data_IF_474369675116
#
_entry.id   IF_474369675116
#
_cell.length_a   1.000
_cell.length_b   1.000
_cell.length_c   1.000
_cell.angle_alpha   90.00
_cell.angle_beta   90.00
_cell.angle_gamma   90.00
#
_symmetry.space_group_name_H-M   'P 1'
#
loop_
_entity.id
_entity.type
_entity.pdbx_description
1 polymer ?
#
# COMPACT_ATOMS: atom_id res chain seq x y z
N UNK A 1 11.61 -19.47 -20.42
CA UNK A 1 11.26 -19.00 -21.44
C UNK A 1 9.89 -18.97 -21.64
N UNK A 2 9.33 -17.99 -22.42
CA UNK A 2 9.27 -16.39 -21.36
C UNK A 2 8.31 -15.97 -20.48
N UNK A 3 7.90 -16.03 -19.43
CA UNK A 3 6.78 -15.57 -18.67
C UNK A 3 6.75 -14.43 -18.29
N UNK A 4 7.81 -13.32 -18.59
CA UNK A 4 7.79 -11.91 -18.42
C UNK A 4 7.08 -10.99 -19.44
N UNK A 5 7.07 -10.83 -20.58
CA UNK A 5 6.31 -10.58 -21.22
C UNK A 5 4.33 -9.99 -21.45
N UNK A 6 3.84 -11.11 -20.35
CA UNK A 6 2.30 -10.60 -20.41
C UNK A 6 2.20 -10.21 -19.78
N UNK A 7 2.60 -9.72 -18.41
CA UNK A 7 2.40 -8.94 -17.66
C UNK A 7 2.67 -7.63 -17.76
N UNK A 8 3.68 -7.20 -18.84
CA UNK A 8 3.90 -5.86 -19.16
C UNK A 8 3.16 -5.78 -20.67
N UNK A 9 2.88 -6.39 -21.38
CA UNK A 9 2.15 -6.03 -22.36
C UNK A 9 0.35 -5.48 -21.88
N UNK A 10 0.05 -5.85 -20.73
CA UNK A 10 -1.33 -5.64 -20.11
C UNK A 10 -1.10 -4.15 -19.47
N UNK A 11 -0.15 -3.79 -19.06
CA UNK A 11 0.17 -2.31 -18.54
C UNK A 11 0.79 -1.70 -19.98
N UNK A 12 0.87 -1.93 -20.64
CA UNK A 12 1.64 -1.52 -21.99
C UNK A 12 0.02 -0.58 -23.22
N UNK A 13 -1.15 -1.46 -22.46
CA UNK A 13 -2.08 -1.50 -23.29
C UNK A 13 -3.38 -0.86 -22.37
N UNK A 14 -2.93 -0.90 -21.16
CA UNK A 14 -3.65 0.77 -20.27
C UNK A 14 -2.48 1.99 -20.71
N UNK A 15 -1.52 2.06 -20.97
CA UNK A 15 -0.71 2.99 -20.53
C UNK A 15 -0.96 4.34 -22.25
N UNK A 16 -1.28 2.90 -23.28
CA UNK A 16 -1.77 3.39 -24.70
C UNK A 16 -3.24 3.74 -24.90
N UNK A 17 -3.91 3.62 -23.91
CA UNK A 17 -5.41 4.07 -24.24
C UNK A 17 -5.85 5.34 -22.76
N UNK A 18 -4.65 5.85 -23.37
CA UNK A 18 -5.39 7.78 -22.86
C UNK A 18 -6.89 7.78 -23.19
N UNK A 19 -7.73 8.21 -22.49
CA UNK A 19 -8.89 8.29 -22.77
C UNK A 19 -10.23 7.57 -23.02
N UNK A 20 -10.28 6.45 -23.23
CA UNK A 20 -12.00 6.38 -22.72
C UNK A 20 -12.19 5.44 -21.46
N UNK A 21 -12.17 6.68 -21.00
CA UNK A 21 -13.29 6.43 -19.69
C UNK A 21 -14.46 7.37 -20.36
N UNK A 22 -15.78 6.28 -20.55
CA UNK A 22 -16.78 7.18 -21.31
C UNK A 22 -16.78 8.19 -19.83
N UNK A 23 -17.54 9.49 -20.41
CA UNK A 23 -17.90 10.69 -19.90
C UNK A 23 -18.91 10.11 -18.85
N UNK A 24 -18.58 10.47 -17.67
CA UNK A 24 -19.65 10.15 -16.61
C UNK A 24 -20.60 10.69 -17.35
N UNK A 25 -21.73 9.71 -17.52
CA UNK A 25 -23.32 9.75 -17.68
C UNK A 25 -23.71 9.91 -16.35
N UNK A 26 -24.28 10.89 -15.97
CA UNK A 26 -25.42 10.65 -14.77
C UNK A 26 -25.96 9.40 -13.64
N UNK A 27 -26.04 8.71 -15.18
CA UNK A 27 -26.47 7.20 -15.00
C UNK A 27 -26.10 6.05 -14.35
N UNK A 28 -24.70 6.09 -14.43
CA UNK A 28 -23.33 5.02 -14.47
C UNK A 28 -23.79 5.04 -12.44
N UNK A 29 -23.74 3.39 -12.63
CA UNK A 29 -23.90 2.55 -11.29
C UNK A 29 -22.55 3.20 -10.51
N UNK A 30 -22.81 2.99 -9.06
CA UNK A 30 -21.76 3.06 -8.01
C UNK A 30 -20.10 2.36 -8.40
N UNK A 31 -19.45 2.78 -8.12
CA UNK A 31 -18.02 1.84 -8.26
C UNK A 31 -18.33 0.64 -7.26
N UNK A 32 -18.55 0.56 -6.37
CA UNK A 32 -19.13 -0.10 -5.41
C UNK A 32 -20.53 -1.32 -6.03
N UNK A 33 -20.74 -1.05 -6.53
CA UNK A 33 -22.03 -1.95 -7.64
C UNK A 33 -21.11 -2.42 -8.68
N UNK A 34 -20.50 -1.85 -9.32
CA UNK A 34 -19.54 -2.28 -10.25
C UNK A 34 -18.11 -3.54 -10.20
N UNK A 35 -17.97 -2.88 -8.79
CA UNK A 35 -16.45 -3.78 -8.45
C UNK A 35 -16.95 -4.92 -7.60
N UNK A 36 -16.26 -5.85 -8.04
CA UNK A 36 -16.48 -7.45 -8.17
C UNK A 36 -15.07 -7.58 -6.50
N UNK A 37 -14.18 -6.72 -6.65
CA UNK A 37 -12.95 -7.09 -5.79
C UNK A 37 -12.79 -5.97 -4.79
N UNK A 38 -12.46 -5.58 -3.83
CA UNK A 38 -11.62 -4.86 -3.08
C UNK A 38 -10.57 -5.21 -1.94
N UNK A 39 -9.90 -4.31 -1.53
CA UNK A 39 -8.96 -3.93 -0.58
C UNK A 39 -9.35 -3.58 1.26
N UNK A 40 -8.60 -3.95 1.85
CA UNK A 40 -9.16 -3.25 3.06
C UNK A 40 -8.37 -2.24 3.67
N UNK A 41 -8.54 -1.34 3.83
CA UNK A 41 -8.12 0.07 4.47
C UNK A 41 -8.45 -0.32 6.16
N UNK A 42 -7.74 -0.46 6.80
CA UNK A 42 -7.41 -0.43 8.04
C UNK A 42 -7.00 0.88 8.87
N UNK A 43 -7.76 1.57 9.60
CA UNK A 43 -7.32 2.60 10.24
C UNK A 43 -7.72 2.54 11.92
N UNK A 44 -7.03 3.59 12.70
CA UNK A 44 -7.42 3.36 14.50
C UNK A 44 -7.81 4.91 14.28
N UNK A 45 -8.71 4.91 15.48
CA UNK A 45 -9.00 6.56 15.82
C UNK A 45 -9.50 6.52 17.02
N UNK A 46 -8.84 7.37 18.29
CA UNK A 46 -9.13 7.63 19.44
C UNK A 46 -10.45 7.23 19.63
N UNK A 47 -11.80 7.73 19.15
CA UNK A 47 -12.67 7.71 19.06
C UNK A 47 -13.30 6.85 18.57
N UNK A 48 -13.50 5.90 17.74
CA UNK A 48 -14.07 4.65 16.90
C UNK A 48 -13.46 3.39 17.13
N UNK A 49 -12.29 3.57 18.19
CA UNK A 49 -11.34 2.16 17.75
C UNK A 49 -10.65 2.11 16.92
N UNK A 50 -10.53 0.79 16.04
CA UNK A 50 -10.02 0.21 15.60
C UNK A 50 -10.39 -0.36 14.25
N UNK A 51 -10.81 0.25 13.02
CA UNK A 51 -11.73 -0.61 11.67
C UNK A 51 -11.28 -0.62 10.77
N UNK A 52 -12.00 -1.24 9.77
CA UNK A 52 -11.83 -1.50 8.05
C UNK A 52 -12.59 -0.86 7.63
N UNK A 53 -11.93 0.06 6.15
CA UNK A 53 -13.09 0.28 5.52
C UNK A 53 -12.80 -0.57 3.90
N UNK A 54 -13.93 -1.16 3.19
CA UNK A 54 -13.57 -1.94 2.23
C UNK A 54 -13.14 -0.75 0.95
N UNK A 55 -12.16 -0.90 0.30
CA UNK A 55 -11.88 -0.17 -0.75
C UNK A 55 -11.84 -0.82 -1.83
N UNK A 56 -13.26 -0.34 -3.06
CA UNK A 56 -13.47 -1.40 -3.92
C UNK A 56 -12.71 -1.08 -4.88
N UNK A 57 -12.22 -2.21 -5.65
CA UNK A 57 -11.24 -2.24 -6.44
C UNK A 57 -11.63 -3.10 -7.95
N UNK A 58 -11.08 -2.39 -9.23
CA UNK A 58 -11.32 -3.19 -10.84
C UNK A 58 -10.10 -4.07 -11.37
N UNK A 59 -9.59 -4.91 -10.31
CA UNK A 59 -9.03 -6.08 -10.86
C UNK A 59 -9.67 -7.01 -11.71
N UNK A 60 -8.96 -7.80 -12.48
CA UNK A 60 -9.53 -9.01 -13.00
C UNK A 60 -9.11 -10.01 -11.88
N UNK A 61 -9.81 -11.11 -11.40
CA UNK A 61 -9.34 -12.21 -10.68
C UNK A 61 -8.36 -12.89 -11.44
N UNK A 62 -8.73 -12.78 -12.82
CA UNK A 62 -7.93 -14.01 -13.40
C UNK A 62 -7.26 -12.87 -14.84
N UNK A 63 -6.23 -13.53 -15.16
CA UNK A 63 -5.43 -13.04 -16.74
C UNK A 63 -6.78 -13.56 -17.58
N UNK A 64 -7.04 -12.54 -18.86
CA UNK A 64 -7.85 -12.91 -19.65
C UNK A 64 -6.97 -14.24 -20.13
N UNK A 65 -7.46 -15.46 -20.47
CA UNK A 65 -7.13 -16.78 -21.66
C UNK A 65 -7.85 -16.22 -22.73
N UNK A 66 -6.93 -16.67 -23.68
CA UNK A 66 -7.02 -16.37 -25.22
C UNK A 66 -7.11 -17.65 -25.04
N UNK A 67 -8.42 -17.41 -26.36
CA UNK A 67 -9.43 -18.52 -26.66
C UNK A 67 -9.09 -18.93 -28.52
N UNK A 68 -8.56 -17.94 -28.75
CA UNK A 68 -7.75 -18.00 -30.05
C UNK A 68 -6.96 -17.00 -31.10
N UNK A 69 -6.62 -16.91 -31.98
CA UNK A 69 -6.04 -16.01 -32.20
C UNK A 69 -6.90 -15.10 -33.90
N UNK A 70 -7.14 -14.43 -34.33
CA UNK A 70 -7.88 -14.14 -35.50
C UNK A 70 -7.55 -14.16 -36.34
N UNK A 71 -7.96 -14.23 -37.51
CA UNK A 71 -7.80 -15.71 -39.05
C UNK A 71 -6.28 -15.02 -39.41
N UNK A 72 -5.28 -15.66 -40.18
CA UNK A 72 -4.24 -15.91 -40.40
C UNK A 72 -3.88 -15.17 -41.37
N UNK A 73 -4.84 -14.01 -42.35
CA UNK A 73 -4.47 -13.64 -43.08
C UNK A 73 -4.97 -11.26 -43.08
N UNK A 74 -3.86 -11.75 -42.01
CA UNK A 74 -4.15 -10.17 -40.83
C UNK A 74 -2.50 -9.87 -40.96
N UNK A 75 -1.70 -8.95 -41.18
CA UNK A 75 0.25 -8.68 -40.76
C UNK A 75 0.14 -8.27 -39.64
N UNK A 76 -0.80 -8.80 -38.92
CA UNK A 76 -0.74 -8.35 -37.50
C UNK A 76 -2.12 -9.27 -36.34
N UNK A 77 -2.21 -10.53 -36.19
CA UNK A 77 -3.28 -11.36 -35.88
C UNK A 77 -3.50 -10.87 -34.36
N UNK A 78 -4.13 -10.39 -33.85
CA UNK A 78 -4.82 -10.41 -32.13
C UNK A 78 -5.49 -11.36 -31.75
N UNK A 79 -4.75 -11.33 -30.23
CA UNK A 79 -5.32 -12.58 -29.52
C UNK A 79 -7.08 -12.24 -29.50
N UNK A 80 -7.88 -13.49 -29.60
CA UNK A 80 -9.00 -13.16 -28.97
C UNK A 80 -9.55 -14.16 -27.66
N UNK A 81 -9.91 -13.45 -27.07
CA UNK A 81 -9.87 -13.37 -25.38
C UNK A 81 -11.38 -14.06 -24.96
N UNK A 82 -11.48 -14.77 -24.30
CA UNK A 82 -12.38 -15.29 -23.90
C UNK A 82 -13.36 -14.35 -22.89
N UNK A 83 -15.05 -13.94 -23.31
CA UNK A 83 -15.97 -13.29 -22.94
C UNK A 83 -16.37 -13.24 -21.61
N UNK A 84 -15.88 -12.44 -20.80
CA UNK A 84 -15.76 -12.46 -19.36
C UNK A 84 -16.93 -10.99 -18.97
N UNK A 85 -17.44 -11.37 -17.70
CA UNK A 85 -18.44 -9.78 -17.30
C UNK A 85 -17.89 -8.81 -17.46
N UNK A 86 -18.35 -7.66 -17.40
CA UNK A 86 -18.20 -5.93 -17.73
C UNK A 86 -17.35 -5.30 -16.52
N UNK A 87 -17.13 -6.29 -15.58
CA UNK A 87 -16.28 -5.85 -13.91
C UNK A 87 -15.22 -6.86 -13.80
N UNK A 88 -15.01 -7.93 -14.80
CA UNK A 88 -13.54 -8.79 -14.96
C UNK A 88 -12.90 -8.25 -15.99
N UNK A 89 -13.38 -7.32 -16.83
CA UNK A 89 -12.51 -6.60 -18.03
C UNK A 89 -11.51 -5.54 -17.53
N UNK A 90 -12.48 -4.79 -16.94
CA UNK A 90 -11.90 -3.41 -16.36
C UNK A 90 -10.52 -3.51 -15.45
N UNK A 91 -9.63 -3.21 -15.99
CA UNK A 91 -8.66 -3.43 -15.03
C UNK A 91 -8.13 -1.93 -14.84
N UNK A 92 -8.04 -1.38 -13.14
CA UNK A 92 -7.11 -0.43 -13.27
C UNK A 92 -6.27 -0.31 -12.92
N UNK A 93 -5.47 1.06 -12.49
CA UNK A 93 -3.85 0.45 -12.35
C UNK A 93 -3.54 0.46 -10.79
N UNK A 94 -2.65 0.55 -10.19
CA UNK A 94 -2.19 0.36 -9.17
C UNK A 94 -2.69 2.04 -8.96
N UNK A 95 -1.68 3.14 -9.24
CA UNK A 95 -2.14 4.52 -8.93
C UNK A 95 -3.72 4.93 -8.74
N UNK A 96 -4.96 4.37 -9.13
CA UNK A 96 -5.93 4.70 -9.07
C UNK A 96 -7.04 4.04 -8.21
N UNK A 97 -6.05 2.75 -7.21
CA UNK A 97 -6.17 2.08 -6.32
C UNK A 97 -6.06 3.17 -4.71
N UNK A 98 -4.56 2.90 -4.95
CA UNK A 98 -3.65 4.02 -3.95
C UNK A 98 -4.64 5.43 -3.95
N UNK A 99 -4.82 5.67 -4.79
CA UNK A 99 -5.75 7.63 -4.73
C UNK A 99 -6.82 6.98 -4.43
N UNK A 100 -7.52 5.77 -4.34
CA UNK A 100 -8.76 5.55 -3.48
C UNK A 100 -8.64 5.51 -2.48
N UNK A 101 -7.59 4.68 -1.70
CA UNK A 101 -7.24 4.26 -0.23
C UNK A 101 -6.98 5.72 0.46
N UNK A 102 -6.33 6.30 -0.32
CA UNK A 102 -5.53 7.71 0.55
C UNK A 102 -6.62 8.71 0.67
N UNK A 103 -8.17 8.89 -0.46
CA UNK A 103 -8.76 9.65 -0.21
C UNK A 103 -9.83 9.26 0.91
N UNK A 104 -9.82 7.67 0.74
CA UNK A 104 -10.84 6.98 1.92
C UNK A 104 -10.34 6.79 3.17
N UNK A 105 -8.68 7.33 3.08
CA UNK A 105 -7.98 7.16 4.77
C UNK A 105 -8.47 8.78 5.09
N UNK A 106 -8.69 9.75 4.51
CA UNK A 106 -9.09 11.32 4.68
C UNK A 106 -10.12 11.13 5.25
N UNK A 107 -10.97 10.47 4.05
CA UNK A 107 -12.31 10.78 4.40
C UNK A 107 -12.88 10.41 6.06
N UNK A 108 -12.24 9.18 6.38
CA UNK A 108 -12.54 8.93 7.77
C UNK A 108 -11.95 9.41 8.96
N UNK A 109 -10.97 9.88 8.31
CA UNK A 109 -9.78 10.32 9.84
C UNK A 109 -9.51 12.34 9.58
N UNK A 110 -10.55 12.93 8.70
CA UNK A 110 -10.71 14.14 8.62
C UNK A 110 -10.41 14.27 7.54
N UNK A 111 -10.75 15.23 7.06
CA UNK A 111 -10.98 15.52 4.90
C UNK A 111 -9.99 16.59 4.82
N UNK A 112 -10.58 17.64 5.82
CA UNK A 112 -9.62 18.84 6.03
C UNK A 112 -8.22 18.58 6.59
N UNK A 113 -7.61 17.64 7.33
CA UNK A 113 -6.53 17.39 7.49
C UNK A 113 -5.40 17.11 6.25
N UNK A 114 -5.73 16.98 4.88
CA UNK A 114 -5.46 16.51 3.75
C UNK A 114 -4.33 18.45 2.84
N UNK A 115 -5.26 19.21 3.71
CA UNK A 115 -4.74 20.91 3.27
C UNK A 115 -3.85 20.67 4.39
N UNK A 116 -3.57 20.66 5.81
CA UNK A 116 -2.34 20.88 6.76
C UNK A 116 -1.21 20.90 5.86
N UNK A 117 -0.05 21.45 6.10
CA UNK A 117 1.32 21.45 5.66
C UNK A 117 1.76 20.53 6.35
N UNK A 118 2.65 19.79 5.56
CA UNK A 118 3.39 18.06 6.08
C UNK A 118 2.40 17.70 6.80
N UNK A 119 1.02 17.34 7.07
CA UNK A 119 0.49 16.44 7.62
C UNK A 119 -0.14 15.83 6.37
N UNK A 120 0.03 13.94 6.60
CA UNK A 120 -0.05 12.94 5.62
C UNK A 120 -0.17 11.70 5.87
N UNK A 121 0.25 11.17 5.41
CA UNK A 121 0.53 9.66 5.65
C UNK A 121 1.73 9.76 5.65
N UNK A 122 2.27 8.90 7.41
CA UNK A 122 3.88 8.81 7.65
C UNK A 122 4.25 7.50 7.82
N UNK A 123 3.15 6.47 7.47
CA UNK A 123 3.52 5.00 7.76
C UNK A 123 2.07 4.35 6.78
N UNK A 124 2.39 3.18 6.21
CA UNK A 124 2.30 2.17 5.57
C UNK A 124 2.36 0.64 6.43
N UNK A 125 1.65 0.27 7.05
CA UNK A 125 1.79 -1.66 7.50
C UNK A 125 0.46 -2.32 6.66
N UNK A 126 1.26 -3.50 6.28
CA UNK A 126 0.59 -5.03 6.20
C UNK A 126 0.16 -5.14 7.48
N UNK A 127 -0.91 -5.50 7.86
CA UNK A 127 -1.61 -5.83 8.74
C UNK A 127 -2.67 -7.59 8.48
N UNK A 128 -2.57 -7.97 9.78
CA UNK A 128 -3.69 -9.19 10.34
C UNK A 128 -4.92 -8.70 10.73
N UNK A 129 -6.02 -8.50 10.65
CA UNK A 129 -7.02 -8.41 11.51
C UNK A 129 -8.33 -9.29 11.33
N UNK A 130 -9.00 -9.64 12.50
CA UNK A 130 -10.22 -10.15 12.29
C UNK A 130 -11.53 -9.45 12.96
N UNK A 131 -12.59 -9.53 11.75
CA UNK A 131 -13.80 -8.88 12.01
C UNK A 131 -14.42 -8.84 13.43
N UNK A 132 -14.40 -7.70 14.45
CA UNK A 132 -14.90 -7.92 15.55
C UNK A 132 -16.16 -7.01 16.62
N UNK A 133 -17.43 -6.81 16.15
CA UNK A 133 -18.03 -6.29 16.77
C UNK A 133 -19.43 -6.52 16.05
N UNK A 134 -20.16 -5.15 15.68
CA UNK A 134 -21.30 -5.34 15.33
C UNK A 134 -21.02 -3.55 13.94
N UNK A 135 -21.45 -4.04 13.12
CA UNK A 135 -20.79 -3.54 11.73
C UNK A 135 -21.88 -2.27 11.59
N UNK A 136 -21.05 -0.95 11.28
CA UNK A 136 -21.95 0.49 11.33
C UNK A 136 -22.70 0.24 10.11
N UNK A 137 -23.38 1.64 9.95
CA UNK A 137 -24.30 1.46 8.58
C UNK A 137 -23.56 1.89 7.81
N UNK A 138 -22.62 2.83 8.32
CA UNK A 138 -21.40 3.82 7.50
C UNK A 138 -20.44 2.88 6.74
N UNK A 139 -20.21 1.86 6.75
CA UNK A 139 -19.56 0.82 6.34
C UNK A 139 -18.16 0.68 6.94
N UNK A 140 -18.09 1.03 7.96
CA UNK A 140 -16.88 0.45 9.06
C UNK A 140 -16.85 -0.43 9.74
N UNK A 141 -16.12 -1.86 9.60
CA UNK A 141 -15.79 -2.79 10.12
C UNK A 141 -15.47 -2.45 10.96
N UNK A 142 -15.67 -3.04 12.31
CA UNK A 142 -14.95 -3.11 13.35
C UNK A 142 -14.10 -4.56 13.42
N UNK A 143 -13.03 -4.03 13.74
CA UNK A 143 -11.15 -5.06 13.53
C UNK A 143 -10.97 -5.20 14.97
N UNK A 144 -10.34 -6.33 15.15
CA UNK A 144 -8.96 -6.29 15.84
C UNK A 144 -8.15 -6.76 14.96
N UNK A 145 -7.04 -5.76 15.19
CA UNK A 145 -5.60 -5.68 14.25
C UNK A 145 -4.15 -5.86 14.63
N UNK A 146 -3.78 -6.87 13.89
CA UNK A 146 -2.60 -7.41 14.31
C UNK A 146 -1.38 -6.30 13.52
N UNK A 147 -0.21 -6.07 13.61
CA UNK A 147 0.57 -5.94 12.45
C UNK A 147 1.75 -7.21 12.17
N UNK A 148 1.85 -6.87 11.03
CA UNK A 148 2.93 -7.71 10.28
C UNK A 148 4.12 -7.23 10.85
N UNK A 149 5.08 -8.76 11.74
CA UNK A 149 6.14 -8.16 11.84
C UNK A 149 7.00 -8.83 10.88
N UNK A 150 8.05 -7.88 10.16
CA UNK A 150 9.29 -8.42 9.54
C UNK A 150 9.82 -9.40 9.50
N UNK A 151 10.43 -9.42 10.77
CA UNK A 151 11.23 -9.91 11.54
C UNK A 151 10.97 -11.63 11.50
N UNK A 152 9.54 -11.92 11.79
CA UNK A 152 8.99 -12.86 12.08
C UNK A 152 8.79 -13.60 10.53
N UNK A 153 8.46 -12.99 9.66
CA UNK A 153 8.39 -12.88 7.74
C UNK A 153 9.41 -13.66 7.79
N UNK A 154 10.59 -13.15 7.79
CA UNK A 154 11.86 -13.33 7.60
C UNK A 154 12.60 -14.50 7.88
N UNK A 155 12.03 -14.65 9.62
CA UNK A 155 12.44 -16.25 10.28
C UNK A 155 11.96 -17.32 9.62
N UNK A 156 10.13 -17.02 9.29
CA UNK A 156 9.63 -18.37 8.38
C UNK A 156 10.39 -18.26 7.10
N UNK A 157 10.46 -17.09 6.26
CA UNK A 157 11.23 -17.48 4.78
C UNK A 157 12.89 -18.58 5.27
N UNK A 158 13.23 -17.89 5.74
CA UNK A 158 14.41 -18.73 6.15
C UNK A 158 14.40 -20.21 6.67
N UNK A 159 13.08 -19.89 7.15
CA UNK A 159 12.96 -21.73 7.94
C UNK A 159 12.84 -22.99 6.36
N UNK A 160 12.03 -22.17 5.53
CA UNK A 160 11.35 -22.23 4.06
C UNK A 160 13.19 -23.00 3.75
N UNK A 161 13.36 -21.81 3.24
CA UNK A 161 14.88 -22.36 2.69
C UNK A 161 15.74 -23.27 2.91
N UNK A 162 15.53 -22.99 4.30
CA UNK A 162 17.18 -23.78 5.04
C UNK A 162 16.32 -25.38 4.67
N UNK A 163 15.75 -25.94 4.35
CA UNK A 163 14.78 -26.82 4.17
C UNK A 163 15.03 -27.66 2.44
N UNK A 164 15.67 -26.52 1.99
CA UNK A 164 15.67 -26.63 0.70
C UNK A 164 17.27 -27.59 0.41
N UNK A 165 17.67 -28.25 -0.34
CA UNK A 165 18.75 -29.26 0.06
C UNK A 165 19.78 -28.36 -1.08
N UNK A 166 21.23 -27.71 -0.66
CA UNK A 166 21.73 -26.84 -0.85
C UNK A 166 23.35 -27.00 -1.10
N UNK A 167 24.14 -27.82 -0.97
CA UNK A 167 25.29 -28.57 -0.45
C UNK A 167 25.68 -29.26 -1.54
N UNK A 168 27.13 -29.90 -1.15
CA UNK A 168 27.82 -30.32 -2.59
C UNK A 168 28.09 -31.71 -2.32
N UNK A 169 27.71 -32.77 -1.28
CA UNK A 169 27.42 -33.83 -1.20
C UNK A 169 25.77 -34.19 -0.99
N UNK A 170 25.13 -34.18 -2.51
CA UNK A 170 23.68 -34.30 -2.94
C UNK A 170 23.48 -35.94 -3.51
N UNK A 171 22.74 -36.86 -2.70
CA UNK A 171 21.90 -37.92 -3.40
C UNK A 171 20.92 -37.49 -4.67
N UNK A 172 21.21 -38.14 -5.78
CA UNK A 172 19.87 -37.59 -6.75
C UNK A 172 18.84 -37.99 -6.12
N UNK A 173 18.56 -39.00 -5.49
CA UNK A 173 17.30 -39.41 -5.32
C UNK A 173 16.42 -38.92 -3.95
N UNK A 174 16.77 -37.79 -3.67
CA UNK A 174 16.53 -36.62 -2.58
C UNK A 174 16.08 -35.11 -3.20
N UNK A 175 16.22 -34.96 -4.69
CA UNK A 175 16.39 -33.85 -5.19
C UNK A 175 15.22 -33.26 -6.13
N UNK A 176 14.54 -32.20 -6.07
CA UNK A 176 13.65 -31.86 -7.00
C UNK A 176 14.66 -31.05 -8.51
N UNK A 177 15.08 -31.52 -9.03
CA UNK A 177 15.84 -30.63 -10.35
C UNK A 177 15.72 -29.72 -10.83
N UNK A 178 14.69 -30.07 -11.67
CA UNK A 178 13.92 -29.17 -12.51
C UNK A 178 12.03 -29.04 -12.40
N UNK A 179 11.52 -28.76 -13.47
CA UNK A 179 9.66 -28.87 -13.39
C UNK A 179 9.74 -30.21 -13.49
N UNK A 180 10.17 -31.01 -13.94
CA UNK A 180 9.81 -32.19 -14.84
C UNK A 180 11.03 -33.57 -13.40
N UNK A 181 11.58 -33.20 -12.52
CA UNK A 181 12.26 -33.94 -12.08
C UNK A 181 12.25 -34.28 -10.41
N UNK A 182 11.26 -34.25 -9.82
CA UNK A 182 10.90 -34.20 -8.46
C UNK A 182 11.19 -35.68 -7.36
N UNK A 183 11.66 -36.18 -6.64
CA UNK A 183 11.97 -37.21 -6.04
C UNK A 183 10.68 -37.92 -5.41
N UNK A 184 10.54 -39.23 -4.97
CA UNK A 184 9.14 -39.69 -4.75
C UNK A 184 8.91 -39.34 -3.63
N UNK A 185 9.33 -38.39 -2.27
CA UNK A 185 8.70 -38.31 -1.69
C UNK A 185 8.45 -36.83 -1.66
N UNK A 186 8.86 -35.91 -2.80
CA UNK A 186 8.00 -34.74 -3.28
C UNK A 186 6.93 -35.13 -4.12
N UNK A 187 6.87 -36.22 -5.14
CA UNK A 187 5.84 -36.54 -5.39
C UNK A 187 4.36 -37.25 -4.80
N UNK A 188 4.86 -37.72 -4.03
CA UNK A 188 3.82 -38.10 -2.82
C UNK A 188 3.07 -36.93 -2.14
N UNK A 189 4.14 -36.03 -1.57
CA UNK A 189 3.66 -34.19 -0.97
C UNK A 189 2.65 -33.57 -2.04
N UNK A 190 3.21 -33.58 -3.02
CA UNK A 190 2.15 -32.96 -4.45
C UNK A 190 1.31 -33.49 -4.44
N UNK A 191 1.17 -35.15 -4.53
CA UNK A 191 -0.22 -35.92 -4.82
C UNK A 191 -0.79 -35.88 -3.92
N UNK A 192 -0.03 -36.84 -2.80
CA UNK A 192 -1.35 -37.00 -1.47
C UNK A 192 -1.76 -35.92 -0.53
N UNK A 193 -0.86 -34.89 -0.59
CA UNK A 193 -1.00 -34.05 0.25
C UNK A 193 -1.23 -32.46 -0.57
N UNK A 194 -1.51 -32.66 -1.57
CA UNK A 194 -1.72 -31.33 -2.82
C UNK A 194 -0.18 -30.42 -2.01
N UNK A 195 0.51 -30.64 -1.72
CA UNK A 195 1.54 -29.67 -1.14
C UNK A 195 2.76 -29.03 -2.49
N UNK A 196 2.59 -28.03 -2.74
CA UNK A 196 3.76 -27.35 -3.82
C UNK A 196 5.02 -28.14 -3.33
N UNK A 197 5.73 -28.65 -4.42
CA UNK A 197 7.10 -28.85 -4.60
C UNK A 197 8.18 -27.98 -3.64
N UNK A 198 9.03 -28.71 -2.79
CA UNK A 198 10.24 -28.33 -2.07
C UNK A 198 11.08 -26.66 -2.42
N UNK A 199 11.21 -27.41 -3.80
CA UNK A 199 11.91 -26.05 -4.67
C UNK A 199 10.47 -24.88 -4.60
N UNK A 200 9.66 -25.03 -4.98
CA UNK A 200 8.81 -23.80 -5.53
C UNK A 200 8.62 -23.53 -4.45
N UNK A 201 8.65 -23.92 -2.87
CA UNK A 201 7.96 -23.07 -1.76
C UNK A 201 9.36 -22.13 -1.18
N UNK A 202 11.16 -22.51 -1.43
CA UNK A 202 12.19 -22.17 -1.36
C UNK A 202 11.61 -20.73 -2.43
N UNK A 203 11.86 -20.86 -3.39
CA UNK A 203 11.66 -20.19 -4.30
C UNK A 203 11.12 -18.58 -4.01
N UNK A 204 9.66 -19.26 -3.49
CA UNK A 204 8.76 -18.40 -3.20
C UNK A 204 9.05 -17.45 -2.46
N UNK A 205 9.19 -18.36 -0.84
CA UNK A 205 9.92 -17.87 0.12
C UNK A 205 11.14 -16.71 0.24
N UNK A 206 12.36 -17.01 -0.75
CA UNK A 206 13.17 -16.05 -1.21
C UNK A 206 12.85 -14.72 -1.81
N UNK A 207 11.93 -15.25 -2.84
CA UNK A 207 11.03 -14.07 -3.59
C UNK A 207 10.57 -12.80 -2.55
N UNK A 208 9.31 -13.81 -1.10
CA UNK A 208 9.43 -12.82 -0.45
C UNK A 208 10.13 -12.67 0.56
N UNK A 209 11.24 -12.92 0.89
CA UNK A 209 12.10 -12.38 1.40
C UNK A 209 12.67 -11.21 1.25
N UNK A 210 12.72 -10.87 -0.17
CA UNK A 210 13.16 -10.13 -1.08
C UNK A 210 12.61 -8.99 -1.40
N UNK A 211 11.36 -9.24 -1.32
CA UNK A 211 10.17 -8.16 -1.38
C UNK A 211 10.05 -7.44 0.48
N UNK A 212 10.61 -7.95 1.36
CA UNK A 212 10.54 -7.17 2.85
C UNK A 212 11.41 -6.16 2.57
N UNK A 213 13.07 -6.06 2.04
CA UNK A 213 13.52 -5.33 1.90
C UNK A 213 13.01 -4.11 1.32
N UNK A 214 11.79 -3.71 0.45
CA UNK A 214 11.08 -2.77 -0.35
C UNK A 214 9.76 -2.29 0.74
N UNK A 215 9.64 -2.96 1.79
CA UNK A 215 8.15 -2.16 2.55
C UNK A 215 7.96 -0.73 2.53
N UNK A 216 9.60 0.19 2.45
CA UNK A 216 9.32 1.25 2.48
C UNK A 216 8.18 1.65 0.67
N UNK A 217 7.91 0.75 -0.10
CA UNK A 217 7.84 1.38 -1.30
C UNK A 217 5.71 2.03 -0.49
N UNK A 218 5.00 0.86 0.37
CA UNK A 218 3.92 1.17 0.40
C UNK A 218 4.09 2.71 1.21
N UNK A 219 4.30 3.04 1.66
CA UNK A 219 4.45 4.26 2.55
C UNK A 219 4.82 5.48 1.21
N UNK A 220 5.92 5.17 0.17
CA UNK A 220 6.13 6.24 -0.92
C UNK A 220 4.75 6.09 -1.66
N UNK A 221 4.10 4.67 -2.20
CA UNK A 221 3.05 4.71 -2.91
C UNK A 221 1.87 5.29 -2.48
N UNK A 222 1.69 5.32 -1.22
CA UNK A 222 0.40 6.17 -0.64
C UNK A 222 0.50 7.75 -0.81
N UNK A 223 2.53 8.10 -0.39
CA UNK A 223 2.45 9.79 -0.69
C UNK A 223 2.31 9.91 -1.87
N UNK A 224 2.84 9.11 -2.58
CA UNK A 224 2.61 9.52 -4.35
C UNK A 224 2.01 7.83 -4.65
N UNK A 225 0.73 8.14 -5.27
CA UNK A 225 0.24 7.14 -5.93
C UNK A 225 0.72 7.15 -7.26
N UNK A 226 0.75 7.86 -7.95
CA UNK A 226 2.12 7.90 -9.21
C UNK A 226 3.08 6.88 -9.12
N UNK A 227 3.44 6.39 -7.87
CA UNK A 227 4.63 5.56 -7.59
C UNK A 227 4.49 4.05 -7.79
N UNK A 228 3.09 4.16 -7.92
CA UNK A 228 2.47 2.70 -7.59
C UNK A 228 2.64 1.78 -8.75
N UNK A 229 2.64 2.27 -10.06
CA UNK A 229 2.18 1.66 -11.26
C UNK A 229 3.67 0.97 -11.57
N UNK A 230 3.13 -0.56 -11.84
CA UNK A 230 4.47 -1.22 -12.04
C UNK A 230 5.21 -1.97 -10.71
N UNK A 231 5.05 -1.42 -9.94
CA UNK A 231 6.03 -2.46 -8.46
C UNK A 231 4.57 -3.45 -8.08
N UNK A 232 3.52 -3.46 -8.19
CA UNK A 232 2.56 -4.70 -7.62
C UNK A 232 2.65 -4.51 -6.12
N UNK A 233 2.88 -3.33 -5.79
CA UNK A 233 3.06 -3.64 -4.42
C UNK A 233 1.21 -3.88 -3.17
N UNK A 234 0.42 -3.96 -4.04
CA UNK A 234 -1.06 -4.04 -3.60
C UNK A 234 -0.70 -5.99 -3.97
N UNK A 235 0.06 -6.77 -4.03
CA UNK A 235 0.31 -8.28 -4.01
C UNK A 235 0.73 -8.76 -2.88
N UNK A 236 1.27 -7.70 -2.31
CA UNK A 236 1.63 -8.33 -1.00
C UNK A 236 3.10 -8.21 -0.94
N UNK A 237 3.48 -7.45 -0.17
CA UNK A 237 4.81 -7.26 0.54
C UNK A 237 5.69 -8.15 1.44
N UNK A 238 5.37 -8.01 2.35
CA UNK A 238 5.08 -8.55 3.69
C UNK A 238 4.18 -10.01 3.62
N UNK A 239 3.05 -10.13 3.32
CA UNK A 239 1.95 -11.35 2.93
C UNK A 239 1.91 -11.11 1.19
N UNK A 240 0.85 -12.20 1.51
CA UNK A 240 0.38 -12.12 0.04
C UNK A 240 -0.60 -11.35 -0.22
N UNK A 241 -1.46 -11.17 -1.35
CA UNK A 241 -2.08 -10.02 -1.57
C UNK A 241 -3.41 -9.74 -0.98
N UNK A 242 -3.49 -8.55 -0.66
CA UNK A 242 -4.61 -7.57 0.55
C UNK A 242 -5.24 -7.57 -0.46
N UNK A 243 -6.17 -7.60 -2.62
CA UNK A 243 -6.98 -7.90 -2.74
C UNK A 243 -7.97 -9.07 -2.60
N UNK A 244 -8.97 -8.71 -2.38
CA UNK A 244 -10.14 -9.78 -2.20
C UNK A 244 -11.56 -9.86 -3.11
N UNK A 245 -11.89 -11.18 -3.57
CA UNK A 245 -12.75 -10.92 -4.27
C UNK A 245 -14.38 -10.92 -3.37
N UNK A 246 -14.99 -10.04 -4.01
CA UNK A 246 -16.20 -9.80 -3.10
C UNK A 246 -17.38 -10.38 -3.60
N UNK A 247 -17.66 -10.51 -5.14
CA UNK A 247 -18.28 -10.90 -5.71
C UNK A 247 -17.84 -11.82 -6.76
N UNK A 248 -18.07 -13.37 -6.22
CA UNK A 248 -17.63 -14.41 -7.17
C UNK A 248 -17.49 -15.56 -6.26
N UNK A 249 -16.82 -16.32 -7.20
CA UNK A 249 -17.19 -18.77 -6.42
C UNK A 249 -16.29 -18.47 -5.21
N UNK A 250 -15.17 -17.17 -5.12
CA UNK A 250 -14.02 -16.82 -4.25
C UNK A 250 -14.70 -16.23 -3.51
N UNK A 251 -15.48 -15.80 -3.01
CA UNK A 251 -16.12 -14.52 -1.94
C UNK A 251 -15.85 -14.37 -1.00
N UNK A 252 -15.12 -13.41 -0.38
CA UNK A 252 -15.05 -13.39 1.01
C UNK A 252 -16.55 -13.04 1.99
N UNK A 253 -16.12 -13.72 2.93
CA UNK A 253 -17.80 -13.43 3.94
C UNK A 253 -17.49 -12.05 4.85
N UNK A 254 -18.47 -11.14 4.12
CA UNK A 254 -18.55 -9.79 4.36
C UNK A 254 -19.43 -9.95 5.60
N UNK A 255 -19.27 -9.27 6.99
CA UNK A 255 -20.30 -8.57 7.92
C UNK A 255 -21.36 -8.14 7.48
N UNK A 256 -22.36 -8.47 7.48
CA UNK A 256 -23.88 -7.76 7.42
C UNK A 256 -24.06 -6.73 8.54
N UNK A 257 -24.49 -5.88 7.56
CA UNK A 257 -24.91 -4.22 8.76
C UNK A 257 -25.82 -4.58 10.13
N UNK A 258 -25.50 -3.75 10.99
CA UNK A 258 -26.30 -4.05 12.51
C UNK A 258 -26.59 -5.48 12.94
N UNK A 259 -25.47 -5.99 12.80
CA UNK A 259 -25.11 -8.02 13.24
C UNK A 259 -24.13 -7.61 13.88
N UNK A 260 -23.93 -8.43 15.19
CA UNK A 260 -22.93 -8.89 15.70
C UNK A 260 -22.09 -10.04 14.99
N UNK A 261 -20.67 -9.41 14.57
CA UNK A 261 -19.93 -10.66 13.61
C UNK A 261 -18.74 -11.04 14.49
N UNK A 262 -18.48 -12.46 14.56
CA UNK A 262 -16.85 -11.99 14.83
C UNK A 262 -16.15 -13.19 14.44
N UNK A 263 -15.32 -12.99 13.49
CA UNK A 263 -14.65 -13.52 12.54
C UNK A 263 -13.92 -14.55 13.07
N UNK A 264 -13.79 -15.95 13.10
CA UNK A 264 -12.52 -16.74 13.26
C UNK A 264 -11.25 -16.65 12.16
N UNK A 265 -11.81 -16.10 11.20
CA UNK A 265 -10.34 -15.78 10.03
C UNK A 265 -9.85 -14.73 10.29
N UNK A 266 -8.43 -15.11 9.78
CA UNK A 266 -7.49 -13.19 9.94
C UNK A 266 -7.98 -13.25 7.87
N UNK A 267 -8.08 -12.32 8.01
CA UNK A 267 -7.71 -11.12 6.54
C UNK A 267 -6.39 -10.66 6.72
N UNK A 268 -6.14 -10.24 5.49
CA UNK A 268 -4.87 -9.13 5.43
C UNK A 268 -5.88 -7.85 4.92
N UNK A 269 -4.65 -6.84 5.40
CA UNK A 269 -5.05 -5.38 5.11
C UNK A 269 -3.82 -4.43 5.26
N UNK A 270 -4.41 -3.00 4.60
CA UNK A 270 -3.16 -2.21 4.78
C UNK A 270 -3.54 -1.03 5.91
N UNK A 271 -2.75 -0.88 7.07
CA UNK A 271 -3.14 0.04 7.91
C UNK A 271 -2.45 1.22 7.31
N UNK A 272 -2.91 2.29 7.14
CA UNK A 272 -2.85 3.83 6.63
C UNK A 272 -2.55 4.48 8.12
N UNK A 273 -1.65 5.31 8.59
CA UNK A 273 -1.31 6.00 9.42
C UNK A 273 -1.03 7.68 9.19
N UNK A 274 -1.89 8.02 9.47
CA UNK A 274 -1.96 9.89 9.58
C UNK A 274 -1.16 10.64 10.63
N UNK A 275 -0.25 11.43 10.48
CA UNK A 275 0.48 12.64 11.26
C UNK A 275 1.42 13.76 10.55
N UNK A 276 2.51 14.05 11.52
CA UNK A 276 3.50 14.65 10.68
C UNK A 276 4.27 13.99 9.99
N UNK A 277 4.36 14.74 9.08
CA UNK A 277 5.81 13.93 8.17
C UNK A 277 6.88 14.72 8.62
N UNK A 278 7.98 14.20 9.75
CA UNK A 278 9.02 15.06 9.96
C UNK A 278 10.02 14.21 8.80
N UNK A 279 9.67 13.13 8.35
CA UNK A 279 11.60 13.36 7.47
C UNK A 279 11.11 14.12 6.12
N UNK A 280 9.82 14.24 5.66
CA UNK A 280 9.58 15.88 4.92
C UNK A 280 10.03 16.79 4.98
N UNK A 281 9.24 16.91 6.09
CA UNK A 281 9.87 18.28 7.13
C UNK A 281 11.49 18.92 7.16
N UNK A 282 12.00 17.65 7.14
CA UNK A 282 13.58 17.62 7.00
C UNK A 282 13.79 17.61 6.11
N UNK A 283 13.71 17.34 4.99
CA UNK A 283 14.21 17.34 3.69
C UNK A 283 13.54 18.77 3.32
N UNK A 284 12.55 19.08 2.96
CA UNK A 284 11.99 20.34 2.03
C UNK A 284 11.86 21.17 3.26
N UNK A 285 11.96 21.57 4.65
CA UNK A 285 12.18 22.91 5.15
C UNK A 285 13.68 23.37 4.81
N UNK A 286 13.50 24.26 4.15
CA UNK A 286 14.71 25.03 3.74
C UNK A 286 15.11 25.25 5.27
N UNK A 287 16.39 25.01 5.37
CA UNK A 287 16.97 25.44 6.52
C UNK A 287 16.90 27.19 7.22
N UNK A 288 16.96 28.02 6.02
CA UNK A 288 16.59 29.42 5.79
C UNK A 288 15.52 30.00 6.30
N UNK A 289 14.36 28.97 5.83
CA UNK A 289 12.68 29.31 6.62
C UNK A 289 12.73 28.93 7.73
N UNK A 290 13.30 27.70 8.35
CA UNK A 290 13.27 27.54 9.93
C UNK A 290 14.08 28.47 10.60
N UNK A 291 15.51 29.19 10.35
CA UNK A 291 16.08 30.07 10.87
C UNK A 291 15.41 31.71 11.01
N UNK A 292 14.52 31.78 10.00
CA UNK A 292 13.90 32.99 9.81
C UNK A 292 12.54 33.03 10.88
N UNK A 293 11.95 32.10 11.15
CA UNK A 293 11.26 32.08 11.60
C UNK A 293 11.01 31.66 13.00
N UNK A 294 12.22 30.54 13.44
CA UNK A 294 13.29 30.91 15.06
C UNK A 294 13.47 32.49 15.26
N UNK A 295 14.07 33.08 14.19
CA UNK A 295 14.37 34.64 14.30
C UNK A 295 13.08 35.75 14.70
N UNK A 296 12.03 35.41 13.98
CA UNK A 296 10.38 36.02 14.37
C UNK A 296 10.23 36.07 15.63
N UNK A 297 10.31 34.36 16.08
CA UNK A 297 9.38 33.77 17.93
C UNK A 297 10.49 34.32 18.51
N UNK A 298 11.67 34.10 18.23
CA UNK A 298 12.77 35.16 19.62
C UNK A 298 12.66 36.72 19.65
N UNK A 299 12.48 37.25 18.83
CA UNK A 299 12.22 38.67 18.22
C UNK A 299 10.84 39.37 18.75
N UNK A 300 9.67 37.79 19.32
CA UNK A 300 8.45 38.22 19.54
C UNK A 300 8.61 37.57 21.35
N UNK A 301 9.47 36.88 21.49
CA UNK A 301 9.88 36.06 23.04
C UNK A 301 9.94 37.22 23.59
N UNK A 302 11.51 38.32 23.11
CA UNK A 302 12.30 39.56 23.66
C UNK A 302 10.76 40.46 23.87
N UNK A 303 9.88 40.73 23.07
CA UNK A 303 9.26 41.94 23.09
C UNK A 303 8.07 41.73 23.64
N UNK A 304 7.75 40.77 24.39
CA UNK A 304 6.96 39.95 25.25
C UNK A 304 7.25 40.40 26.59
N UNK A 305 8.89 39.33 26.87
CA UNK A 305 9.76 39.43 28.10
C UNK A 305 9.87 41.02 28.57
N UNK A 306 10.75 41.43 27.42
CA UNK A 306 10.66 42.94 27.87
C UNK A 306 9.89 44.03 28.60
N UNK A 307 8.53 43.64 27.54
CA UNK A 307 7.24 43.90 28.19
C UNK A 307 6.94 43.78 29.69
N UNK A 308 6.89 42.55 29.67
CA UNK A 308 6.18 41.97 30.94
C UNK A 308 7.14 42.31 32.36
N UNK A 309 7.84 42.54 32.45
CA UNK A 309 9.32 43.24 33.12
C UNK A 309 9.17 44.56 33.90
N UNK A 310 7.80 45.44 33.07
CA UNK A 310 7.88 47.28 33.68
C UNK A 310 8.75 48.04 32.81
N UNK A 311 9.19 47.06 32.00
CA UNK A 311 9.95 48.00 30.54
C UNK A 311 9.80 48.81 29.70
N UNK A 312 9.59 50.06 29.70
CA UNK A 312 8.87 50.88 28.22
C UNK A 312 9.61 50.19 26.92
N UNK A 313 8.14 50.46 25.94
CA UNK A 313 8.11 49.70 24.63
C UNK A 313 9.62 50.03 23.94
N UNK A 314 10.29 51.62 24.33
CA UNK A 314 11.47 51.74 23.46
C UNK A 314 12.70 50.94 23.91
N UNK A 315 12.59 50.39 25.36
CA UNK A 315 13.71 49.40 25.67
C UNK A 315 13.73 47.91 24.86
N UNK A 316 12.17 47.39 24.72
CA UNK A 316 11.97 46.29 24.61
C UNK A 316 12.52 45.86 22.54
N UNK A 317 12.06 47.00 21.85
CA UNK A 317 12.15 47.70 20.90
C UNK A 317 13.72 47.07 20.47
N UNK A 318 14.81 48.06 21.29
CA UNK A 318 15.71 48.14 20.89
C UNK A 318 16.90 46.77 21.31
N UNK A 319 16.00 45.81 22.22
CA UNK A 319 16.42 44.61 22.75
C UNK A 319 16.17 43.84 21.45
N UNK A 320 14.54 43.65 21.15
CA UNK A 320 14.27 42.85 19.66
C UNK A 320 14.92 43.49 18.35
N UNK A 321 15.51 44.48 18.15
CA UNK A 321 16.64 45.00 16.96
C UNK A 321 17.89 43.73 17.40
N UNK A 322 18.26 43.96 18.40
CA UNK A 322 19.71 43.56 18.83
C UNK A 322 19.80 42.33 18.34
N UNK A 323 18.41 41.46 18.52
CA UNK A 323 18.41 40.25 18.81
C UNK A 323 18.12 39.78 16.72
N UNK A 324 17.49 40.62 16.33
CA UNK A 324 17.38 40.59 14.73
C UNK A 324 18.59 40.48 14.43
N UNK A 325 19.23 41.58 14.69
CA UNK A 325 20.38 42.03 13.64
C UNK A 325 21.46 40.77 14.44
N UNK A 326 21.98 40.26 15.51
CA UNK A 326 22.51 39.20 15.69
C UNK A 326 22.03 37.91 14.68
N UNK A 327 20.82 37.08 14.88
CA UNK A 327 20.32 36.11 14.22
C UNK A 327 20.19 36.63 12.40
N UNK A 328 20.59 37.67 11.91
CA UNK A 328 20.73 38.11 10.66
C UNK A 328 22.06 37.79 10.34
N UNK A 329 23.21 38.26 11.47
CA UNK A 329 24.92 37.30 10.95
C UNK A 329 25.20 36.12 11.11
N UNK A 330 24.52 35.39 11.96
CA UNK A 330 24.32 34.17 12.49
C UNK A 330 24.21 33.23 10.47
N UNK A 331 22.76 34.09 10.12
CA UNK A 331 22.45 33.40 8.98
C UNK A 331 23.27 33.96 7.58
N UNK A 332 23.64 35.26 7.66
CA UNK A 332 24.49 35.60 6.84
C UNK A 332 25.69 34.81 6.98
N UNK A 333 26.75 34.25 8.18
CA UNK A 333 27.50 33.76 7.96
C UNK A 333 27.68 32.32 8.00
N UNK A 334 26.20 31.14 8.10
CA UNK A 334 26.52 30.02 7.66
C UNK A 334 26.19 29.90 6.14
N UNK A 335 25.99 30.95 5.50
CA UNK A 335 25.78 31.19 4.18
C UNK A 335 27.45 30.96 3.40
N UNK A 336 28.01 31.52 4.35
CA UNK A 336 29.64 31.70 3.36
C UNK A 336 30.15 29.78 3.66
#
# INVERSE_FOLDING_TARGET
MPSISYVHDLERQAGLGVRAFPQVTENMPDIRDRAGQGCFLCLESHRQGQYAALVPCLRPAKARRVVGRSEIFTDNPKPRYEKKMPWDIACESDNDIYRRLVDTCYQYLGWWKRWLPYYGITEVLEVNFQFAGVVEPDGRYPIRMDPVKPDNVSEECEKIIARHPTGSYFDINDVCLDDYHHSDQCLIGMEEWSQPCIRVNAEKAEQRRNRLLFLSLLKDCARDPGRANGLHTLEGLAQESCIYDTKGPNQIALPLPHQRFQGTVRMRGLYFVLGLQKDRMRIELPFRISCAWFGIAAIWLCLVLGRGGGGDWGTALAFAQVVAASISIVIVYVQQ
#
